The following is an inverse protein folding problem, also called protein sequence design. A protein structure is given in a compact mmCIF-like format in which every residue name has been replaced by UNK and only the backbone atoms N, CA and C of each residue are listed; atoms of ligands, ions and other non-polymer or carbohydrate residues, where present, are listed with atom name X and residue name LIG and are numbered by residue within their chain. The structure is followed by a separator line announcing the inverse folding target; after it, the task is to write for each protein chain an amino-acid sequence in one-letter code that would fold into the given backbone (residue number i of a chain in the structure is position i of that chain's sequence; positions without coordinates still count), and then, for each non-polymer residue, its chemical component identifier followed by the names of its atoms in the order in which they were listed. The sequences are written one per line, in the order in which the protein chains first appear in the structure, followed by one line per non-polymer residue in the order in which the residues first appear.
data_IF_503283727642
#
_entry.id   IF_503283727642
#
_cell.length_a   1.000
_cell.length_b   1.000
_cell.length_c   1.000
_cell.angle_alpha   90.00
_cell.angle_beta   90.00
_cell.angle_gamma   90.00
#
_symmetry.space_group_name_H-M   'P 1'
#
loop_
_entity.id
_entity.type
_entity.pdbx_description
1 polymer ?
#
# COMPACT_ATOMS: atom_id res chain seq x y z
N UNK A 1 -14.09 3.11 16.99
CA UNK A 1 -14.45 1.98 16.99
C UNK A 1 -13.94 1.41 15.46
N UNK A 2 -14.74 1.75 14.81
CA UNK A 2 -15.19 1.25 13.13
C UNK A 2 -13.80 1.45 12.65
N UNK A 3 -13.40 2.63 12.84
CA UNK A 3 -11.67 3.06 12.25
C UNK A 3 -11.06 1.85 12.56
N UNK A 4 -10.32 1.73 13.41
CA UNK A 4 -9.86 0.65 14.16
C UNK A 4 -9.82 -0.43 13.22
N UNK A 5 -11.39 -1.21 13.61
CA UNK A 5 -11.69 -2.47 12.59
C UNK A 5 -11.17 -1.94 11.05
N UNK A 6 -11.60 -1.06 10.50
CA UNK A 6 -10.78 -0.57 8.96
C UNK A 6 -9.41 -1.05 8.73
N UNK A 7 -8.89 -0.31 9.30
CA UNK A 7 -7.30 -0.55 9.98
C UNK A 7 -6.65 -2.04 9.57
N UNK A 8 -7.71 -2.45 10.85
CA UNK A 8 -7.08 -4.10 11.06
C UNK A 8 -7.26 -5.13 9.74
N UNK A 9 -7.77 -4.59 8.90
CA UNK A 9 -8.30 -5.47 7.66
C UNK A 9 -7.21 -5.79 6.62
N UNK A 10 -6.72 -4.23 6.74
CA UNK A 10 -5.34 -3.95 5.90
C UNK A 10 -4.31 -4.83 6.61
N UNK A 11 -4.26 -4.96 8.05
CA UNK A 11 -3.44 -5.72 8.53
C UNK A 11 -3.74 -7.62 8.08
N UNK A 12 -5.05 -7.64 8.16
CA UNK A 12 -5.62 -9.19 8.19
C UNK A 12 -4.92 -9.27 6.44
N UNK A 13 -5.28 -8.83 5.24
CA UNK A 13 -4.99 -8.70 3.99
C UNK A 13 -3.33 -8.68 3.92
N UNK A 14 -2.57 -7.93 4.82
CA UNK A 14 -1.31 -8.37 4.54
C UNK A 14 -0.75 -10.07 4.97
N UNK A 15 -1.45 -10.63 6.30
CA UNK A 15 -0.93 -11.41 6.95
C UNK A 15 -1.45 -12.69 5.74
N UNK A 16 -2.63 -12.69 5.36
CA UNK A 16 -2.75 -13.52 4.26
C UNK A 16 -2.08 -13.16 2.86
N UNK A 17 -2.06 -12.51 2.38
CA UNK A 17 -0.44 -12.47 1.56
C UNK A 17 0.71 -12.53 1.42
N UNK A 18 1.28 -12.52 3.06
CA UNK A 18 2.69 -12.79 3.50
C UNK A 18 2.52 -14.49 3.44
N UNK A 19 1.27 -15.44 4.31
CA UNK A 19 1.42 -16.21 4.25
C UNK A 19 1.21 -17.06 2.53
N UNK A 20 0.51 -16.65 1.50
CA UNK A 20 0.90 -16.89 0.37
C UNK A 20 1.87 -16.39 -0.10
N UNK A 21 2.81 -15.80 -0.06
CA UNK A 21 3.81 -15.25 0.01
C UNK A 21 5.05 -16.30 -0.24
N UNK A 22 4.85 -16.74 1.24
CA UNK A 22 5.72 -17.91 2.08
C UNK A 22 5.86 -19.02 1.13
N UNK A 23 5.12 -19.45 0.30
CA UNK A 23 4.69 -21.44 -0.76
C UNK A 23 5.34 -20.81 -2.25
N UNK A 24 5.66 -18.91 -2.06
CA UNK A 24 6.12 -18.79 -3.73
C UNK A 24 7.76 -19.34 -3.74
N UNK A 25 8.16 -19.78 -5.31
CA UNK A 25 9.60 -19.90 -5.61
C UNK A 25 9.92 -19.34 -7.05
N UNK A 26 10.89 -19.51 -7.78
CA UNK A 26 10.56 -18.81 -9.17
C UNK A 26 10.45 -17.77 -9.68
N UNK A 27 9.78 -18.26 -10.78
CA UNK A 27 8.88 -16.91 -11.62
C UNK A 27 7.98 -16.97 -10.39
N UNK A 28 7.08 -17.33 -9.94
CA UNK A 28 5.91 -16.49 -8.97
C UNK A 28 6.56 -16.10 -7.85
N UNK A 29 7.62 -15.71 -7.60
CA UNK A 29 8.05 -14.29 -6.58
C UNK A 29 8.25 -13.20 -7.47
N UNK A 30 8.54 -13.68 -8.77
CA UNK A 30 8.54 -12.27 -10.01
C UNK A 30 7.13 -12.00 -10.09
N UNK A 31 6.51 -12.56 -10.32
CA UNK A 31 4.84 -12.30 -10.65
C UNK A 31 4.54 -11.72 -9.27
N UNK A 32 4.42 -12.04 -8.07
CA UNK A 32 4.32 -11.63 -6.74
C UNK A 32 4.61 -9.86 -6.29
N UNK A 33 6.04 -9.99 -6.57
CA UNK A 33 6.75 -8.17 -6.32
C UNK A 33 5.66 -7.68 -7.41
N UNK A 34 5.11 -7.97 -8.63
CA UNK A 34 4.23 -7.43 -9.47
C UNK A 34 3.03 -7.00 -9.46
N UNK A 35 2.22 -8.05 -8.35
CA UNK A 35 0.89 -8.39 -8.38
C UNK A 35 0.70 -7.28 -7.18
N UNK A 36 1.76 -7.38 -6.09
CA UNK A 36 1.80 -6.61 -5.50
C UNK A 36 1.09 -5.22 -5.21
N UNK A 37 2.16 -4.20 -6.09
CA UNK A 37 2.02 -3.08 -6.40
C UNK A 37 0.81 -2.97 -7.20
N UNK A 38 0.14 -4.08 -8.11
CA UNK A 38 -1.22 -3.77 -9.07
C UNK A 38 -2.23 -3.86 -7.66
N UNK A 39 -2.86 -4.79 -6.80
CA UNK A 39 -3.48 -4.55 -6.06
C UNK A 39 -3.00 -3.58 -5.36
N UNK A 40 -2.38 -2.99 -4.63
CA UNK A 40 -2.49 -1.93 -4.11
C UNK A 40 -2.81 -0.29 -4.92
N UNK A 41 -2.81 -0.59 -5.86
CA UNK A 41 -3.34 0.35 -6.83
C UNK A 41 -4.21 0.34 -7.15
N UNK A 42 -5.27 -1.32 -6.78
CA UNK A 42 -6.97 -1.19 -7.30
C UNK A 42 -7.36 -1.05 -6.13
N UNK A 43 -6.58 -1.21 -5.17
CA UNK A 43 -7.31 -1.17 -3.32
C UNK A 43 -7.58 0.77 -3.73
N UNK A 44 -6.26 1.44 -3.79
CA UNK A 44 -6.23 2.57 -3.55
C UNK A 44 -7.59 3.30 -4.85
N UNK A 45 -7.41 3.12 -6.17
CA UNK A 45 -8.11 3.50 -6.51
C UNK A 45 -9.92 3.18 -6.38
N UNK A 46 -10.17 1.99 -5.85
CA UNK A 46 -11.27 1.23 -4.85
C UNK A 46 -11.58 2.32 -3.87
N UNK A 47 -10.58 2.51 -3.02
CA UNK A 47 -10.97 3.60 -1.76
C UNK A 47 -10.96 5.52 -2.32
N UNK A 48 -11.05 6.02 -3.57
CA UNK A 48 -11.16 6.76 -4.29
C UNK A 48 -12.42 6.82 -4.46
N UNK A 49 -12.92 6.09 -5.32
CA UNK A 49 -14.60 6.33 -5.56
C UNK A 49 -15.53 5.79 -4.75
N UNK A 50 -15.13 5.33 -4.00
CA UNK A 50 -16.18 4.51 -2.54
C UNK A 50 -16.39 4.91 -1.56
N UNK A 51 -15.41 5.81 -1.23
CA UNK A 51 -15.36 6.55 0.70
C UNK A 51 -16.00 7.66 0.44
N UNK A 52 -15.83 8.32 -0.96
CA UNK A 52 -16.89 9.99 -1.08
C UNK A 52 -18.15 9.28 -1.34
N UNK A 53 -18.56 8.06 -1.95
CA UNK A 53 -19.98 8.10 -2.08
C UNK A 53 -20.49 7.37 -1.11
N UNK A 54 -19.85 6.95 0.03
CA UNK A 54 -20.74 6.15 0.48
C UNK A 54 -20.87 7.22 2.09
N UNK A 55 -22.61 7.12 1.92
CA UNK A 55 -23.26 8.16 2.67
C UNK A 55 -24.41 7.55 3.57
N UNK A 56 -24.48 6.55 3.17
CA UNK A 56 -25.98 6.10 3.47
C UNK A 56 -25.77 5.22 4.90
N UNK A 57 -24.30 5.10 5.52
CA UNK A 57 -24.34 4.62 6.83
C UNK A 57 -24.66 3.07 6.79
N UNK A 58 -25.13 2.42 6.22
CA UNK A 58 -25.51 0.73 6.06
C UNK A 58 -24.12 0.21 6.22
N UNK A 59 -24.31 -0.93 6.52
CA UNK A 59 -23.10 -2.17 6.84
C UNK A 59 -22.51 -2.51 5.50
N UNK A 60 -23.54 -2.85 4.77
CA UNK A 60 -23.57 -3.13 2.92
C UNK A 60 -22.50 -2.31 2.69
N UNK A 61 -23.11 -0.71 2.55
CA UNK A 61 -21.97 0.14 2.11
C UNK A 61 -20.71 -0.09 2.21
N UNK A 62 -19.77 -0.67 3.49
CA UNK A 62 -19.06 -0.96 3.47
C UNK A 62 -17.87 -2.00 3.49
N UNK A 63 -18.27 -3.07 2.61
CA UNK A 63 -18.11 -4.02 2.57
C UNK A 63 -16.98 -3.80 0.98
N UNK A 64 -17.23 -2.79 0.34
CA UNK A 64 -16.35 -2.68 -0.65
C UNK A 64 -15.27 -1.76 -0.48
N UNK A 65 -15.09 -1.05 0.40
CA UNK A 65 -14.03 -0.08 1.37
C UNK A 65 -13.25 -1.18 2.48
N UNK A 66 -13.87 -2.62 2.73
CA UNK A 66 -13.25 -3.02 3.52
C UNK A 66 -12.21 -4.32 2.47
N UNK A 67 -13.12 -4.49 1.42
CA UNK A 67 -12.10 -5.34 0.41
C UNK A 67 -11.30 -4.65 -0.28
N UNK A 68 -11.20 -3.40 -0.55
CA UNK A 68 -10.36 -2.31 -1.30
C UNK A 68 -9.26 -2.20 -0.24
N UNK A 69 -9.40 -2.05 1.31
CA UNK A 69 -8.18 -2.04 2.33
C UNK A 69 -7.73 -3.46 2.55
N UNK A 70 -8.18 -4.82 2.46
CA UNK A 70 -7.56 -6.14 2.92
C UNK A 70 -6.65 -6.44 1.26
N UNK A 71 -7.13 -5.59 -0.02
CA UNK A 71 -6.55 -5.60 -1.28
C UNK A 71 -5.47 -5.01 -1.07
N UNK A 72 -5.14 -3.52 -0.44
CA UNK A 72 -3.91 -3.03 -0.40
C UNK A 72 -3.14 -4.06 0.29
N UNK A 73 -3.34 -4.35 1.69
CA UNK A 73 -2.66 -4.97 2.67
C UNK A 73 -2.02 -6.37 1.85
N UNK A 74 -2.76 -6.81 0.93
CA UNK A 74 -2.96 -8.27 0.48
C UNK A 74 -1.66 -8.04 -0.35
N UNK A 75 -1.75 -6.69 -1.28
CA UNK A 75 -0.69 -6.16 -2.22
C UNK A 75 0.74 -6.19 -1.58
N UNK A 76 0.90 -5.31 -0.50
CA UNK A 76 1.71 -5.11 0.46
C UNK A 76 2.61 -6.32 1.27
N UNK A 77 1.67 -8.10 2.00
CA UNK A 77 2.04 -8.93 2.14
C UNK A 77 2.96 -10.16 1.04
N UNK A 78 2.09 -9.74 -0.83
CA UNK A 78 3.13 -10.73 -1.91
C UNK A 78 4.09 -9.94 -1.75
N UNK A 79 4.36 -8.67 -2.06
CA UNK A 79 5.80 -7.89 -2.75
C UNK A 79 7.02 -8.43 -1.35
N UNK A 80 6.58 -7.49 -0.12
CA UNK A 80 7.30 -7.36 0.55
C UNK A 80 8.53 -8.53 1.08
N UNK A 81 8.19 -9.76 1.28
CA UNK A 81 9.16 -10.32 1.87
C UNK A 81 10.33 -10.78 1.03
N UNK A 82 9.64 -10.55 -0.22
CA UNK A 82 10.20 -11.05 -1.57
C UNK A 82 11.42 -9.88 -1.44
N UNK A 83 11.18 -8.51 -1.37
CA UNK A 83 11.79 -7.39 -1.64
C UNK A 83 12.70 -7.61 -0.26
N UNK A 84 12.57 -7.46 0.66
CA UNK A 84 13.46 -7.55 1.99
C UNK A 84 14.46 -8.60 1.46
N UNK A 85 14.23 -10.02 1.51
CA UNK A 85 14.91 -10.90 1.36
C UNK A 85 16.18 -10.60 0.03
N UNK A 86 15.79 -9.67 -1.16
CA UNK A 86 16.61 -9.61 -2.17
C UNK A 86 17.41 -8.12 -1.50
N UNK A 87 16.82 -7.03 -0.57
CA UNK A 87 18.02 -6.25 -0.23
C UNK A 87 19.14 -6.78 0.72
N UNK A 88 18.65 -7.73 1.73
CA UNK A 88 19.63 -8.12 2.42
C UNK A 88 20.55 -9.34 1.68
N UNK A 89 20.58 -9.77 0.54
CA UNK A 89 20.93 -10.65 0.09
C UNK A 89 21.92 -10.23 -1.06
N UNK A 90 21.58 -8.68 -1.15
CA UNK A 90 22.33 -7.70 -1.92
C UNK A 90 23.68 -7.14 -0.82
N UNK A 91 23.55 -7.03 0.15
CA UNK A 91 24.70 -6.80 1.25
C UNK A 91 25.59 -8.04 1.62
N UNK A 92 27.02 -7.72 1.85
CA UNK A 92 27.86 -8.50 1.90
C UNK A 92 27.41 -8.83 3.26
N UNK A 93 27.94 -9.54 3.82
CA UNK A 93 27.81 -11.28 5.38
C UNK A 93 28.22 -9.57 6.45
N UNK A 94 29.25 -8.82 6.51
CA UNK A 94 29.52 -8.02 7.06
C UNK A 94 28.38 -6.88 7.46
N UNK A 95 27.74 -6.63 6.32
CA UNK A 95 26.99 -5.25 6.37
C UNK A 95 25.35 -5.76 6.35
N UNK A 96 24.97 -7.00 6.47
CA UNK A 96 23.89 -7.16 6.60
C UNK A 96 22.81 -6.79 7.87
N UNK A 97 23.90 -6.59 8.86
CA UNK A 97 23.10 -5.93 10.14
C UNK A 97 22.65 -4.46 9.93
N UNK A 98 23.52 -3.94 9.37
CA UNK A 98 23.79 -2.43 8.71
C UNK A 98 22.63 -2.48 8.12
N UNK A 99 22.74 -3.19 6.90
CA UNK A 99 21.55 -3.33 5.99
C UNK A 99 20.13 -3.63 6.10
N UNK A 100 19.92 -4.25 7.59
CA UNK A 100 18.36 -4.32 8.15
C UNK A 100 18.12 -3.25 9.14
N UNK A 101 19.30 -2.87 10.10
CA UNK A 101 18.50 -1.43 10.38
C UNK A 101 18.02 -0.53 9.24
N UNK A 102 18.75 -0.09 8.60
CA UNK A 102 18.74 0.66 7.49
C UNK A 102 17.47 1.05 6.98
N UNK A 103 16.84 -0.66 7.01
CA UNK A 103 15.51 -1.15 6.10
C UNK A 103 14.79 -0.61 7.25
N UNK A 104 14.92 -0.62 8.34
CA UNK A 104 14.12 0.02 9.39
C UNK A 104 13.74 1.18 9.13
N UNK A 105 14.72 2.13 9.74
CA UNK A 105 15.24 3.07 10.11
C UNK A 105 14.19 4.25 8.66
N UNK A 106 14.75 3.48 7.41
CA UNK A 106 14.00 3.88 5.89
C UNK A 106 12.32 3.84 6.11
N UNK A 107 11.97 2.66 6.79
CA UNK A 107 10.66 2.64 6.69
C UNK A 107 10.17 3.49 7.84
N UNK A 108 10.32 3.60 8.89
CA UNK A 108 9.85 4.25 9.83
C UNK A 108 10.01 5.91 9.51
N UNK A 109 10.96 6.62 8.78
CA UNK A 109 10.54 7.72 8.23
C UNK A 109 10.02 8.10 6.98
N UNK A 110 9.48 7.08 6.16
CA UNK A 110 8.36 6.92 4.88
C UNK A 110 7.24 7.00 5.91
N UNK A 111 6.89 6.61 6.65
CA UNK A 111 6.28 5.93 7.77
C UNK A 111 5.53 7.85 7.75
N UNK A 112 6.22 8.54 8.68
CA UNK A 112 6.44 9.41 9.33
C UNK A 112 5.83 10.88 8.02
N UNK A 113 6.48 10.21 7.51
CA UNK A 113 6.89 11.48 5.60
C UNK A 113 5.07 10.80 5.27
N UNK A 114 4.90 9.86 5.17
CA UNK A 114 3.70 9.64 4.38
C UNK A 114 2.36 10.17 5.39
N UNK A 115 2.39 9.82 6.78
CA UNK A 115 1.30 10.76 7.56
C UNK A 115 1.36 12.11 7.15
N UNK A 116 2.50 12.57 7.35
CA UNK A 116 2.30 14.13 6.99
C UNK A 116 1.74 14.64 5.77
N UNK A 117 2.03 14.31 4.83
CA UNK A 117 1.52 14.40 3.68
C UNK A 117 0.05 13.76 3.29
N UNK A 118 -0.16 12.98 3.95
CA UNK A 118 -2.20 12.49 3.75
C UNK A 118 -2.03 13.29 4.71
N UNK A 119 -1.90 13.61 6.19
CA UNK A 119 -2.65 14.92 6.49
C UNK A 119 -2.85 16.07 5.91
N UNK A 120 -1.69 16.79 4.90
CA UNK A 120 -1.45 18.02 4.06
C UNK A 120 -2.02 17.39 2.53
N UNK A 121 -2.41 16.75 2.17
CA UNK A 121 -3.11 16.20 1.21
C UNK A 121 -4.74 16.73 1.74
N UNK A 122 -5.39 16.06 2.59
CA UNK A 122 -6.86 15.87 3.15
C UNK A 122 -6.83 17.38 3.36
N UNK A 123 -6.03 18.15 4.11
CA UNK A 123 -6.09 19.22 4.62
C UNK A 123 -6.37 20.50 3.04
N UNK A 124 -5.41 20.31 2.08
CA UNK A 124 -5.85 20.78 0.97
C UNK A 124 -6.97 20.35 -0.31
N UNK A 125 -6.90 19.41 0.20
CA UNK A 125 -8.77 18.65 -0.16
C UNK A 125 -10.06 19.06 0.23
N UNK A 126 -9.71 20.45 1.52
CA UNK A 126 -11.30 20.53 2.14
C UNK A 126 -11.37 20.02 3.28
N UNK A 127 -10.68 19.18 3.70
CA UNK A 127 -11.07 18.15 5.36
C UNK A 127 -11.07 19.72 6.59
N UNK A 128 -11.00 20.33 6.59
CA UNK A 128 -10.76 21.56 8.00
C UNK A 128 -11.62 22.60 6.99
N UNK A 129 -11.30 23.30 5.88
CA UNK A 129 -12.30 24.10 5.43
C UNK A 129 -12.43 23.70 3.72
N UNK A 130 -13.40 23.66 3.03
CA UNK A 130 -14.61 23.98 3.88
C UNK A 130 -15.51 23.08 5.12
N UNK A 131 -14.58 22.37 5.04
CA UNK A 131 -15.33 21.11 6.17
C UNK A 131 -16.37 20.66 6.00
N UNK A 132 -17.06 19.66 7.28
CA UNK A 132 -18.43 19.47 6.88
C UNK A 132 -18.09 18.10 6.05
N UNK A 133 -19.52 17.78 5.88
CA UNK A 133 -19.68 15.95 4.78
C UNK A 133 -18.98 16.51 3.57
N UNK A 134 -18.93 18.10 2.79
CA UNK A 134 -18.82 18.08 1.44
C UNK A 134 -16.80 18.71 1.49
N UNK A 135 -16.39 18.62 2.67
CA UNK A 135 -14.77 18.83 2.67
C UNK A 135 -14.46 17.38 3.03
N UNK A 136 -14.82 16.54 3.54
CA UNK A 136 -14.62 15.35 3.80
C UNK A 136 -14.30 14.76 2.40
N UNK A 137 -16.27 14.70 2.18
CA UNK A 137 -16.00 13.29 1.05
C UNK A 137 -14.99 14.17 -0.22
N UNK A 138 -14.73 15.53 -0.67
CA UNK A 138 -13.50 16.25 -1.45
C UNK A 138 -11.90 16.02 -0.84
N UNK A 139 -11.90 15.95 0.05
CA UNK A 139 -10.75 15.51 1.35
C UNK A 139 -10.34 13.95 1.09
N UNK A 140 -10.82 13.18 0.63
CA UNK A 140 -11.00 11.81 0.28
C UNK A 140 -11.01 10.99 -1.28
N UNK A 141 -11.23 12.31 -2.11
CA UNK A 141 -11.22 11.77 -3.11
C UNK A 141 -8.95 12.18 -3.51
N UNK A 142 -9.16 13.53 -2.90
CA UNK A 142 -7.77 13.96 -3.00
C UNK A 142 -6.73 13.15 -2.52
N UNK A 143 -7.44 12.56 -1.04
CA UNK A 143 -6.00 11.79 -0.50
C UNK A 143 -5.72 10.33 -1.44
N UNK A 144 -7.04 9.92 -1.53
CA UNK A 144 -6.79 8.04 -2.10
C UNK A 144 -6.82 8.15 -3.49
N UNK A 145 -6.63 9.44 -4.33
CA UNK A 145 -5.98 9.85 -5.85
C UNK A 145 -4.60 10.24 -6.27
N UNK A 146 -4.36 10.49 -5.00
CA UNK A 146 -2.81 11.18 -4.95
C UNK A 146 -2.05 10.14 -4.30
N UNK A 147 -2.27 9.05 -3.49
CA UNK A 147 -1.42 8.08 -2.82
C UNK A 147 -1.87 6.80 -3.84
N UNK A 148 -2.43 6.66 -4.69
CA UNK A 148 -2.82 5.80 -5.91
C UNK A 148 -1.34 6.08 -6.52
N UNK A 149 -0.71 7.21 -7.09
CA UNK A 149 0.50 7.70 -7.42
C UNK A 149 1.95 6.10 -7.27
N UNK A 150 1.97 6.04 -5.74
CA UNK A 150 2.69 5.33 -5.15
C UNK A 150 2.78 3.65 -5.78
N UNK A 151 1.90 2.89 -5.44
CA UNK A 151 1.33 1.71 -6.34
C UNK A 151 2.01 1.80 -7.76
N UNK A 152 1.47 2.78 -8.79
CA UNK A 152 1.71 3.35 -10.01
C UNK A 152 3.39 3.33 -10.18
N UNK A 153 3.73 3.93 -9.13
CA UNK A 153 5.17 3.81 -9.52
C UNK A 153 5.91 2.66 -9.05
N UNK A 154 5.40 1.58 -8.12
CA UNK A 154 6.27 0.89 -7.90
C UNK A 154 6.03 -0.53 -9.11
N UNK A 155 4.84 -0.19 -9.65
CA UNK A 155 4.34 -1.57 -10.92
C UNK A 155 5.54 -0.78 -12.04
N UNK A 156 6.13 0.20 -12.82
CA UNK A 156 6.41 0.93 -13.12
C UNK A 156 8.30 0.49 -13.06
N UNK A 157 8.39 0.40 -11.59
CA UNK A 157 9.71 -0.19 -11.00
C UNK A 157 9.93 -1.21 -11.18
N UNK A 158 8.85 -2.31 -10.95
CA UNK A 158 9.10 -4.21 -10.78
C UNK A 158 9.24 -4.57 -12.30
N UNK A 159 8.25 -4.17 -13.26
CA UNK A 159 8.68 -4.08 -14.71
C UNK A 159 9.86 -3.55 -14.73
N UNK A 160 10.71 -3.01 -14.60
CA UNK A 160 11.88 -2.50 -15.33
C UNK A 160 13.03 -3.09 -14.56
N UNK A 161 12.70 -3.93 -13.33
CA UNK A 161 14.27 -4.58 -12.81
C UNK A 161 13.53 -6.19 -13.56
N UNK A 162 12.63 -6.45 -14.08
CA UNK A 162 12.05 -7.85 -14.90
C UNK A 162 13.34 -7.31 -16.34
N UNK A 163 12.87 -6.43 -16.68
CA UNK A 163 13.61 -6.11 -18.33
C UNK A 163 15.17 -6.59 -18.04
N UNK A 164 15.65 -5.70 -17.32
CA UNK A 164 17.29 -5.84 -17.04
C UNK A 164 17.70 -7.21 -16.75
N UNK A 165 17.15 -8.39 -16.16
CA UNK A 165 17.36 -9.51 -15.72
C UNK A 165 17.52 -10.67 -17.10
N UNK A 166 16.89 -10.12 -18.06
CA UNK A 166 16.50 -11.33 -19.21
C UNK A 166 17.51 -10.35 -20.21
N UNK A 167 18.15 -9.37 -19.99
CA UNK A 167 18.77 -9.05 -20.93
C UNK A 167 20.75 -9.75 -20.76
N UNK A 168 20.50 -10.00 -19.37
CA UNK A 168 22.23 -10.30 -18.87
C UNK A 168 21.60 -12.30 -19.05
#
# INVERSE_FOLDING_TARGET
LVAGYLAALMGAGWTVGAVISSGLSGRAIERAILVGPVCGLLGMLGLTFLVPETSTGLFLDLVPICLALALIGLGVGLAWPHLLIRVLKAASAQEQELAGASITTIQLFATASGAALAGMVANAGGLIDPGGVAGTRQAAYYLFGVFAVAPLFGIIVARNCKAKKQSD
#
